data_IF_152093272486
#
_entry.id   IF_152093272486
#
_cell.length_a   1.000
_cell.length_b   1.000
_cell.length_c   1.000
_cell.angle_alpha   90.00
_cell.angle_beta   90.00
_cell.angle_gamma   90.00
#
_symmetry.space_group_name_H-M   'P 1'
#
loop_
_entity.id
_entity.type
_entity.pdbx_description
1 polymer ?
#
# COMPACT_ATOMS: atom_id res chain seq x y z
N UNK A 1 -20.81 -13.71 -21.97
CA UNK A 1 -19.79 -14.88 -21.65
C UNK A 1 -18.52 -14.19 -21.80
N UNK A 2 -18.06 -15.06 -20.50
CA UNK A 2 -16.40 -14.94 -20.33
C UNK A 2 -15.60 -13.39 -20.80
N UNK A 3 -15.48 -12.72 -19.60
CA UNK A 3 -14.89 -12.01 -19.04
C UNK A 3 -13.84 -12.17 -18.45
N UNK A 4 -12.63 -12.76 -19.15
CA UNK A 4 -11.35 -13.14 -18.31
C UNK A 4 -10.98 -12.15 -17.67
N UNK A 5 -12.16 -11.71 -16.14
CA UNK A 5 -11.18 -10.54 -15.37
C UNK A 5 -10.15 -11.24 -14.63
N UNK A 6 -9.12 -11.75 -15.35
CA UNK A 6 -8.08 -12.37 -14.36
C UNK A 6 -7.00 -11.48 -15.13
N UNK A 7 -6.75 -10.34 -15.28
CA UNK A 7 -5.96 -8.96 -15.35
C UNK A 7 -5.84 -9.03 -13.64
N UNK A 8 -4.66 -9.59 -13.64
CA UNK A 8 -4.15 -8.98 -12.47
C UNK A 8 -3.83 -8.03 -12.17
N UNK A 9 -5.15 -6.90 -12.06
CA UNK A 9 -5.08 -5.36 -11.89
C UNK A 9 -3.63 -4.91 -11.92
N UNK A 10 -3.30 -4.17 -12.38
CA UNK A 10 -2.00 -3.22 -12.05
C UNK A 10 -2.05 -2.49 -10.42
N UNK A 11 -0.83 -2.78 -9.97
CA UNK A 11 -0.80 -2.39 -8.83
C UNK A 11 -1.19 -0.67 -8.49
N UNK A 12 -2.61 -0.43 -8.32
CA UNK A 12 -3.04 0.99 -7.80
C UNK A 12 -3.33 0.98 -6.59
N UNK A 13 -2.70 3.05 -6.03
CA UNK A 13 -2.85 3.42 -4.58
C UNK A 13 -4.17 3.09 -4.48
N UNK A 14 -5.18 3.28 -5.38
CA UNK A 14 -6.51 2.99 -5.13
C UNK A 14 -6.84 1.83 -4.29
N UNK A 15 -6.27 0.65 -5.12
CA UNK A 15 -7.07 -0.22 -4.47
C UNK A 15 -5.93 -0.88 -3.03
N UNK A 16 -5.15 -0.15 -2.56
CA UNK A 16 -4.15 -0.11 -1.46
C UNK A 16 -5.39 0.81 -0.41
N UNK A 17 -5.80 2.16 -0.65
CA UNK A 17 -6.56 2.59 -0.16
C UNK A 17 -7.93 2.25 0.38
N UNK A 18 -8.60 1.53 -1.15
CA UNK A 18 -10.13 0.87 -0.46
C UNK A 18 -9.56 -0.11 0.22
N UNK A 19 -8.57 -1.21 0.71
CA UNK A 19 -8.66 -2.27 1.38
C UNK A 19 -7.92 -1.86 2.86
N UNK A 20 -7.76 -0.57 2.99
CA UNK A 20 -7.35 0.01 4.37
C UNK A 20 -8.46 0.77 5.09
N UNK A 21 -9.21 1.24 4.02
CA UNK A 21 -11.09 1.62 4.81
C UNK A 21 -11.79 0.54 4.97
N UNK A 22 -11.61 -0.90 4.47
CA UNK A 22 -12.22 -1.75 5.01
C UNK A 22 -11.60 -2.87 6.00
N UNK A 23 -10.48 -1.73 6.79
CA UNK A 23 -9.40 -2.56 7.47
C UNK A 23 -9.32 -4.08 7.05
N UNK A 24 -8.90 -4.06 5.99
CA UNK A 24 -8.21 -5.08 5.21
C UNK A 24 -6.94 -4.88 5.03
N UNK A 25 -5.86 -5.03 6.15
CA UNK A 25 -4.69 -4.88 6.37
C UNK A 25 -3.60 -5.00 5.38
N UNK A 26 -3.99 -6.78 5.46
CA UNK A 26 -2.73 -7.32 4.92
C UNK A 26 -3.21 -7.29 3.44
N UNK A 27 -4.15 -7.40 2.79
CA UNK A 27 -4.14 -7.04 1.48
C UNK A 27 -4.32 -5.18 1.50
N UNK A 28 -3.96 -4.58 1.98
CA UNK A 28 -3.56 -3.27 1.83
C UNK A 28 -1.96 -3.13 1.96
N UNK A 29 -1.31 -3.55 2.50
CA UNK A 29 0.29 -3.94 2.37
C UNK A 29 0.48 -4.49 1.42
N UNK A 30 -0.18 -5.52 0.73
CA UNK A 30 0.33 -6.09 -0.53
C UNK A 30 0.46 -5.37 -1.65
N UNK A 31 -0.89 -4.54 -1.67
CA UNK A 31 -1.01 -3.64 -2.97
C UNK A 31 0.10 -2.37 -2.32
N UNK A 32 0.12 -1.78 -1.46
CA UNK A 32 1.69 -0.93 -1.40
C UNK A 32 2.40 -1.60 -1.33
N UNK A 33 3.31 -2.71 -1.66
CA UNK A 33 4.59 -3.39 -1.90
C UNK A 33 4.73 -3.28 -3.26
N UNK A 34 3.58 -3.75 -4.03
CA UNK A 34 3.38 -3.71 -5.44
C UNK A 34 3.60 -2.45 -5.72
N UNK A 35 2.76 -1.55 -5.63
CA UNK A 35 2.80 -0.10 -6.08
C UNK A 35 4.08 0.93 -5.88
N UNK A 36 4.82 0.65 -4.85
CA UNK A 36 6.29 1.07 -4.51
C UNK A 36 7.19 0.29 -5.26
N UNK A 37 7.38 -1.17 -5.44
CA UNK A 37 7.75 -1.47 -6.57
C UNK A 37 8.31 -0.74 -7.62
N UNK A 38 7.03 -0.40 -8.42
CA UNK A 38 7.04 0.61 -8.98
C UNK A 38 7.24 2.01 -9.20
N UNK A 39 6.93 2.61 -8.08
CA UNK A 39 7.06 3.85 -7.89
C UNK A 39 7.80 4.19 -6.05
N UNK A 40 8.91 3.64 -6.49
CA UNK A 40 9.60 3.68 -4.78
C UNK A 40 9.90 4.91 -4.15
N UNK A 41 9.83 5.84 -4.80
CA UNK A 41 9.70 7.43 -4.17
C UNK A 41 8.39 8.04 -4.25
N UNK A 42 7.67 7.44 -3.96
CA UNK A 42 5.86 7.89 -4.41
C UNK A 42 5.62 8.44 -2.73
N UNK A 43 5.69 9.08 -2.33
CA UNK A 43 5.57 9.75 -1.15
C UNK A 43 3.65 9.48 -0.40
N UNK A 44 3.14 9.52 -1.07
CA UNK A 44 1.86 9.23 -0.83
C UNK A 44 1.68 7.47 -0.42
N UNK A 45 2.03 6.89 -1.26
CA UNK A 45 1.95 5.60 -1.14
C UNK A 45 3.17 4.72 0.23
N UNK A 46 4.09 5.67 0.29
CA UNK A 46 4.83 5.49 1.67
C UNK A 46 4.38 5.73 2.58
N UNK A 47 3.62 6.95 2.74
CA UNK A 47 2.43 7.18 3.98
C UNK A 47 1.54 5.97 4.10
N UNK A 48 0.88 5.98 3.02
CA UNK A 48 -0.22 5.11 3.42
C UNK A 48 0.73 3.00 3.93
N UNK A 49 1.69 2.85 3.34
CA UNK A 49 2.24 1.77 3.91
C UNK A 49 2.59 1.94 5.52
N UNK A 50 2.99 2.96 5.91
CA UNK A 50 3.36 3.38 7.39
C UNK A 50 2.09 3.32 7.73
N UNK A 51 0.46 3.80 7.55
CA UNK A 51 -0.15 3.92 7.85
C UNK A 51 -0.98 2.29 8.77
N UNK A 52 -0.56 1.56 7.09
CA UNK A 52 -1.74 -0.01 7.22
C UNK A 52 -0.28 -0.66 8.10
N UNK A 53 1.26 -0.37 8.60
CA UNK A 53 1.96 -1.27 9.43
C UNK A 53 1.54 -0.66 10.73
N UNK A 54 1.24 0.03 11.13
CA UNK A 54 0.75 0.86 12.47
C UNK A 54 -0.52 -0.23 12.55
N UNK A 55 -1.40 0.01 11.91
CA UNK A 55 -2.67 -0.84 12.24
C UNK A 55 -2.22 -2.22 12.27
N UNK A 56 -1.21 -2.88 11.72
CA UNK A 56 -1.18 -4.09 12.61
C UNK A 56 -0.49 -4.20 13.29
N UNK A 57 0.43 -2.99 14.48
CA UNK A 57 0.75 -3.08 15.05
C UNK A 57 2.60 -2.96 14.65
N UNK A 58 3.23 -3.40 13.65
CA UNK A 58 4.18 -3.08 12.97
C UNK A 58 5.11 -1.66 13.22
N UNK A 59 5.06 -1.11 14.02
CA UNK A 59 5.00 0.07 14.71
C UNK A 59 6.73 0.59 13.95
N UNK A 60 7.71 0.41 14.10
CA UNK A 60 9.00 0.15 13.71
C UNK A 60 8.61 0.73 12.55
N UNK A 61 8.46 -0.43 11.71
CA UNK A 61 8.71 -0.47 10.13
C UNK A 61 7.72 0.57 9.94
N UNK A 62 6.56 0.92 10.31
CA UNK A 62 5.69 2.22 10.13
C UNK A 62 6.43 3.60 10.15
N UNK A 63 7.37 3.79 11.72
CA UNK A 63 8.07 5.22 11.14
C UNK A 63 8.91 5.37 10.26
N UNK A 64 9.75 4.11 9.82
CA UNK A 64 10.64 3.98 8.78
C UNK A 64 9.89 4.39 7.62
N UNK A 65 8.78 3.81 7.16
CA UNK A 65 8.36 4.51 6.03
C UNK A 65 7.48 5.44 6.15
N UNK A 66 7.22 6.28 7.19
CA UNK A 66 7.09 7.46 6.89
C UNK A 66 7.62 8.53 6.67
N UNK A 67 8.43 8.46 7.68
CA UNK A 67 9.93 9.27 7.54
C UNK A 67 10.48 8.64 5.52
N UNK A 68 10.71 8.16 5.13
CA UNK A 68 10.28 7.92 4.08
C UNK A 68 10.29 8.91 2.86
N UNK A 69 8.60 8.79 3.28
CA UNK A 69 7.72 9.68 2.44
C UNK A 69 7.74 11.04 3.00
N UNK A 70 8.23 11.62 3.99
CA UNK A 70 8.57 13.09 4.01
C UNK A 70 10.20 13.49 3.47
N UNK A 71 11.17 12.87 3.52
CA UNK A 71 12.06 12.70 2.71
C UNK A 71 12.12 12.39 1.46
N UNK A 72 11.27 12.20 0.69
CA UNK A 72 10.87 12.55 -1.28
C UNK A 72 10.70 13.70 -0.99
#
# INVERSE_FOLDING_TARGET
MNFDTNLVQAPSLDAAVLAYKKAQFDQSESECSRFLQENPSNANALYLFGLVLQKQGKNDLAIDYINKAIAT
#
